data_IF_940746389486
#
_entry.id   IF_940746389486
#
_cell.length_a   1.000
_cell.length_b   1.000
_cell.length_c   1.000
_cell.angle_alpha   90.00
_cell.angle_beta   90.00
_cell.angle_gamma   90.00
#
_symmetry.space_group_name_H-M   'P 1'
#
loop_
_entity.id
_entity.type
_entity.pdbx_description
1 polymer ?
#
# COMPACT_ATOMS: atom_id res chain seq x y z
N UNK A 1 -18.91 -7.53 3.97
CA UNK A 1 -17.95 -8.93 3.29
C UNK A 1 -16.80 -8.03 2.84
N UNK A 2 -15.88 -8.83 2.14
CA UNK A 2 -14.74 -8.69 1.64
C UNK A 2 -15.03 -8.95 -0.63
N UNK A 3 -15.82 -9.34 -0.54
CA UNK A 3 -16.26 -9.88 -2.13
C UNK A 3 -15.69 -8.94 -3.09
N UNK A 4 -15.89 -9.31 -4.37
CA UNK A 4 -14.75 -8.56 -5.51
C UNK A 4 -15.43 -7.65 -5.65
N UNK A 5 -16.55 -7.63 -6.06
CA UNK A 5 -17.82 -6.32 -6.74
C UNK A 5 -18.38 -5.23 -5.25
N UNK A 6 -17.98 -5.81 -4.07
CA UNK A 6 -17.70 -4.61 -3.21
C UNK A 6 -16.46 -4.04 -2.92
N UNK A 7 -15.95 -4.44 -2.93
CA UNK A 7 -14.23 -3.83 -2.69
C UNK A 7 -14.03 -3.03 -3.79
N UNK A 8 -14.64 -3.49 -5.25
CA UNK A 8 -14.22 -2.39 -6.80
C UNK A 8 -15.40 -1.05 -6.56
N UNK A 9 -16.29 -1.30 -6.45
CA UNK A 9 -17.72 -0.20 -5.71
C UNK A 9 -17.15 0.74 -4.57
N UNK A 10 -16.40 0.27 -3.63
CA UNK A 10 -15.75 0.80 -2.52
C UNK A 10 -14.53 1.64 -3.03
N UNK A 11 -13.30 1.27 -3.63
CA UNK A 11 -12.24 1.79 -4.20
C UNK A 11 -13.05 3.23 -5.00
N UNK A 12 -14.23 2.74 -6.11
CA UNK A 12 -14.24 3.70 -6.90
C UNK A 12 -15.38 4.61 -6.20
N UNK A 13 -15.74 4.69 -5.17
CA UNK A 13 -16.36 5.47 -3.87
C UNK A 13 -15.17 6.46 -3.48
N UNK A 14 -14.00 6.04 -3.38
CA UNK A 14 -12.76 6.67 -2.51
C UNK A 14 -12.81 5.98 -0.90
N UNK A 15 -13.59 4.89 -0.57
CA UNK A 15 -13.80 4.18 0.68
C UNK A 15 -12.57 3.16 0.24
N UNK A 16 -11.88 2.87 1.73
CA UNK A 16 -11.11 1.06 1.45
C UNK A 16 -11.45 0.50 3.24
N UNK A 17 -10.99 -0.57 3.28
CA UNK A 17 -11.47 -1.51 4.37
C UNK A 17 -10.06 -1.46 5.17
N UNK A 18 -10.54 -1.17 6.66
CA UNK A 18 -9.20 -1.29 7.29
C UNK A 18 -9.76 -1.71 8.49
N UNK A 19 -9.05 -2.65 9.16
CA UNK A 19 -9.64 -3.23 10.73
C UNK A 19 -8.20 -4.42 11.16
N UNK A 20 -8.59 -4.05 12.44
CA UNK A 20 -7.84 -5.38 13.00
C UNK A 20 -8.37 -6.35 13.54
N UNK A 21 -7.52 -7.68 13.95
CA UNK A 21 -8.14 -8.91 14.03
C UNK A 21 -9.32 -8.87 15.13
N UNK A 22 -10.29 -9.38 15.14
CA UNK A 22 -11.77 -9.48 16.02
C UNK A 22 -12.29 -8.28 15.32
N UNK A 23 -12.08 -7.54 14.81
CA UNK A 23 -12.82 -6.35 14.76
C UNK A 23 -13.80 -6.68 13.13
N UNK A 24 -14.74 -6.10 13.73
CA UNK A 24 -15.92 -6.32 12.25
C UNK A 24 -15.09 -5.50 11.07
N UNK A 25 -15.32 -5.95 9.96
CA UNK A 25 -15.22 -4.89 8.59
C UNK A 25 -15.47 -3.32 9.13
N UNK A 26 -14.39 -2.47 9.14
CA UNK A 26 -14.65 -1.15 9.00
C UNK A 26 -13.90 -0.52 7.93
N UNK A 27 -14.86 1.03 7.17
CA UNK A 27 -14.51 1.18 6.14
C UNK A 27 -14.58 2.58 6.28
N UNK A 28 -13.39 2.96 5.58
CA UNK A 28 -12.79 4.27 5.62
C UNK A 28 -12.52 5.09 4.50
N UNK A 29 -13.25 6.63 4.55
CA UNK A 29 -12.95 7.87 3.58
C UNK A 29 -12.46 9.23 4.11
N UNK A 30 -11.23 8.80 5.03
CA UNK A 30 -10.70 10.39 5.60
C UNK A 30 -10.90 11.29 4.99
N UNK A 31 -11.10 11.99 5.47
CA UNK A 31 -10.54 13.96 5.52
C UNK A 31 -9.91 14.59 6.24
N UNK A 32 -8.48 15.47 6.00
CA UNK A 32 -8.13 14.97 4.26
C UNK A 32 -7.63 13.82 4.24
N UNK A 33 -7.79 13.42 2.68
CA UNK A 33 -7.30 12.41 2.70
C UNK A 33 -5.59 12.74 1.59
N UNK A 34 -4.74 11.69 2.14
CA UNK A 34 -3.47 11.72 2.13
C UNK A 34 -3.60 11.10 0.44
N UNK A 35 -2.58 12.28 -0.17
CA UNK A 35 -2.43 11.68 -1.58
C UNK A 35 -1.06 11.67 -2.26
N UNK A 36 -0.34 11.08 -3.11
CA UNK A 36 1.03 11.28 -3.36
C UNK A 36 0.74 11.92 -5.07
N UNK A 37 1.34 13.05 -5.16
CA UNK A 37 1.83 13.44 -6.91
C UNK A 37 2.68 13.00 -7.04
N UNK A 38 2.52 12.06 -8.60
CA UNK A 38 3.53 11.33 -9.09
C UNK A 38 4.36 12.00 -9.94
N UNK A 39 4.23 12.93 -10.29
CA UNK A 39 5.36 14.24 -10.80
C UNK A 39 6.32 14.93 -10.39
N UNK A 40 5.79 15.21 -8.55
CA UNK A 40 6.51 15.27 -7.57
C UNK A 40 7.09 14.54 -6.40
N UNK A 41 7.28 12.98 -7.07
CA UNK A 41 8.10 12.23 -6.11
C UNK A 41 10.02 12.99 -5.45
N UNK A 42 9.73 12.94 -4.66
CA UNK A 42 11.11 13.55 -3.45
C UNK A 42 12.00 12.51 -3.55
N UNK A 43 12.95 12.06 -4.84
CA UNK A 43 14.20 11.58 -4.01
C UNK A 43 15.28 12.17 -4.03
N UNK A 44 15.98 11.77 -2.54
CA UNK A 44 17.25 12.27 -2.09
C UNK A 44 18.28 12.09 -2.70
N UNK A 45 19.28 13.59 -2.66
CA UNK A 45 20.36 13.27 -3.76
C UNK A 45 21.09 11.83 -3.23
N UNK A 46 21.28 11.08 -1.95
CA UNK A 46 21.56 9.97 -1.74
C UNK A 46 21.35 8.82 -2.46
N UNK A 47 19.61 8.68 -2.13
CA UNK A 47 18.69 7.39 -2.77
C UNK A 47 19.00 7.67 -4.45
N UNK A 48 19.22 8.73 -4.87
CA UNK A 48 19.77 8.74 -6.63
C UNK A 48 20.83 8.23 -6.96
N UNK A 49 22.24 8.43 -5.66
CA UNK A 49 22.97 7.96 -6.33
C UNK A 49 23.18 6.53 -5.84
N UNK A 50 22.73 5.87 -4.91
CA UNK A 50 22.92 4.44 -4.41
C UNK A 50 22.08 3.67 -6.18
N UNK A 51 20.85 4.38 -6.38
CA UNK A 51 20.34 3.76 -7.61
C UNK A 51 20.85 3.58 -8.64
N UNK A 52 21.20 4.42 -8.88
CA UNK A 52 22.26 4.22 -10.16
C UNK A 52 23.31 3.05 -10.23
N UNK A 53 23.53 2.64 -9.21
CA UNK A 53 24.92 1.61 -9.17
C UNK A 53 23.93 0.21 -8.36
N UNK A 54 22.37 0.04 -8.15
CA UNK A 54 21.67 -0.81 -7.82
C UNK A 54 21.94 -1.64 -8.87
N UNK A 55 22.09 -3.21 -8.43
CA UNK A 55 21.75 -4.35 -8.73
C UNK A 55 20.43 -4.43 -8.49
N UNK A 56 19.77 -4.10 -8.22
CA UNK A 56 18.00 -4.63 -8.23
C UNK A 56 16.95 -4.10 -9.43
N UNK A 57 16.71 -5.20 -9.45
CA UNK A 57 15.70 -5.36 -11.09
C UNK A 57 14.00 -5.21 -10.25
N UNK A 58 13.37 -4.21 -11.01
CA UNK A 58 11.77 -3.81 -10.24
C UNK A 58 11.24 -4.68 -11.67
N UNK A 59 10.05 -5.72 -10.92
CA UNK A 59 9.08 -6.41 -11.81
C UNK A 59 8.12 -6.12 -11.20
N UNK A 60 6.97 -5.63 -12.15
CA UNK A 60 5.14 -5.54 -11.83
C UNK A 60 4.86 -7.04 -12.01
N UNK A 61 3.35 -7.57 -11.33
CA UNK A 61 2.77 -8.75 -11.36
C UNK A 61 3.52 -9.85 -11.30
N UNK A 62 4.36 -9.95 -10.83
CA UNK A 62 5.60 -11.28 -10.93
C UNK A 62 5.23 -12.29 -10.20
N UNK A 63 4.81 -11.21 -8.83
CA UNK A 63 4.97 -12.60 -7.87
C UNK A 63 3.99 -11.89 -6.65
N UNK A 64 2.77 -11.28 -6.79
CA UNK A 64 1.92 -10.93 -6.03
C UNK A 64 1.15 -11.72 -4.81
N UNK A 65 1.19 -12.84 -4.47
CA UNK A 65 1.09 -13.54 -3.20
C UNK A 65 1.75 -13.53 -2.59
N UNK A 66 3.58 -13.39 -2.82
CA UNK A 66 4.36 -13.40 -1.79
C UNK A 66 4.49 -12.07 -1.54
N UNK A 67 4.45 -11.23 -2.41
CA UNK A 67 5.04 -9.45 -1.95
C UNK A 67 3.56 -9.91 -0.66
N UNK A 68 2.46 -9.40 -1.29
CA UNK A 68 1.26 -9.37 0.22
C UNK A 68 1.46 -9.92 1.41
N UNK A 69 2.11 -11.37 1.23
CA UNK A 69 2.04 -11.86 2.42
C UNK A 69 3.56 -11.75 3.05
N UNK A 70 4.59 -11.03 2.52
CA UNK A 70 5.41 -10.57 2.71
C UNK A 70 4.98 -8.99 3.91
N UNK A 71 4.41 -8.19 3.10
CA UNK A 71 3.48 -6.96 3.53
C UNK A 71 2.81 -7.40 5.26
N UNK A 72 2.20 -8.75 5.18
CA UNK A 72 1.33 -8.95 5.93
C UNK A 72 2.47 -9.35 7.28
N UNK A 73 3.63 -10.02 7.03
CA UNK A 73 4.30 -10.73 8.32
C UNK A 73 5.14 -9.68 8.27
N UNK A 74 5.41 -7.99 7.60
CA UNK A 74 6.56 -7.07 8.16
C UNK A 74 6.00 -6.64 9.65
N UNK A 75 7.42 -6.72 10.72
CA UNK A 75 7.29 -6.53 12.03
C UNK A 75 7.06 -4.51 11.22
N UNK A 76 5.72 -3.98 12.60
CA UNK A 76 5.51 -2.91 12.49
C UNK A 76 5.79 -2.28 14.28
N UNK A 77 6.97 -1.63 14.29
CA UNK A 77 6.82 -1.23 15.71
C UNK A 77 5.59 -0.29 16.27
N UNK A 78 4.94 0.12 16.86
CA UNK A 78 4.52 1.27 17.82
C UNK A 78 3.00 0.76 16.59
N UNK A 79 2.65 -0.14 16.20
CA UNK A 79 1.60 -0.22 14.79
C UNK A 79 0.77 -1.49 15.90
N UNK A 80 0.53 -1.95 16.71
CA UNK A 80 -0.23 -3.03 17.70
C UNK A 80 -2.04 -3.00 16.98
#
# INVERSE_FOLDING_TARGET
>A
DLHPVRLLNAYAGGIFPWFSEGEPILWWSPDPRVVFRTEGVHLSSRFRRQLRSSTWEVTADTAFSRVMRACAAAPRPGQD
#
